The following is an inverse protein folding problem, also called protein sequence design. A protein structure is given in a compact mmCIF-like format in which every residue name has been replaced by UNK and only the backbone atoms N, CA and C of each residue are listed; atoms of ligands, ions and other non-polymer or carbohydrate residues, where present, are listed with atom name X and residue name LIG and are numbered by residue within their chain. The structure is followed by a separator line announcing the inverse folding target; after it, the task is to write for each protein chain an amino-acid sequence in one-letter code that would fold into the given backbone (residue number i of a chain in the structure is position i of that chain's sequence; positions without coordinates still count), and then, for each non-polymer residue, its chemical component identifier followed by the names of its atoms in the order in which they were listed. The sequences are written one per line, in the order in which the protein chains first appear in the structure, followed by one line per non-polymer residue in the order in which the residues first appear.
data_IF_953691888732
#
_entry.id   IF_953691888732
#
_cell.length_a   1.000
_cell.length_b   1.000
_cell.length_c   1.000
_cell.angle_alpha   90.00
_cell.angle_beta   90.00
_cell.angle_gamma   90.00
#
_symmetry.space_group_name_H-M   'P 1'
#
loop_
_entity.id
_entity.type
_entity.pdbx_description
1 polymer ?
#
# COMPACT_ATOMS: atom_id res chain seq x y z
N UNK A 1 6.05 -23.45 36.15
CA UNK A 1 5.92 -21.81 36.06
C UNK A 1 5.50 -20.68 37.35
N UNK A 2 4.71 -20.98 38.49
CA UNK A 2 5.18 -20.25 39.84
C UNK A 2 6.59 -19.67 40.01
N UNK A 3 7.45 -20.84 40.56
CA UNK A 3 8.49 -20.68 40.94
C UNK A 3 9.56 -19.57 39.84
N UNK A 4 9.52 -20.02 37.99
CA UNK A 4 9.88 -18.93 37.38
C UNK A 4 9.51 -17.82 37.40
N UNK A 5 8.19 -17.28 37.95
CA UNK A 5 7.82 -15.65 38.18
C UNK A 5 7.77 -15.44 39.26
N UNK A 6 8.44 -16.03 40.41
CA UNK A 6 8.98 -15.60 42.00
C UNK A 6 10.14 -15.19 41.86
N UNK A 7 11.48 -15.93 41.43
CA UNK A 7 12.67 -15.72 40.94
C UNK A 7 12.70 -14.69 40.49
N UNK A 8 12.31 -13.80 40.20
CA UNK A 8 12.67 -12.25 40.06
C UNK A 8 12.98 -11.25 40.91
N UNK A 9 11.63 -12.12 41.99
CA UNK A 9 11.41 -11.00 42.91
C UNK A 9 12.45 -11.49 44.22
N UNK A 10 12.40 -12.08 43.86
CA UNK A 10 13.64 -12.90 45.11
C UNK A 10 15.36 -12.05 44.80
N UNK A 11 15.15 -11.93 43.32
CA UNK A 11 16.38 -11.65 42.45
C UNK A 11 16.73 -10.00 43.25
N UNK A 12 15.70 -9.50 43.26
CA UNK A 12 14.92 -8.03 42.98
C UNK A 12 15.11 -7.34 44.66
N UNK A 13 14.96 -8.21 45.18
CA UNK A 13 15.41 -7.83 47.02
C UNK A 13 16.07 -8.69 47.65
N UNK A 14 16.74 -9.58 47.20
CA UNK A 14 17.79 -10.33 48.04
C UNK A 14 17.77 -10.89 49.11
N UNK A 15 16.44 -10.68 48.82
CA UNK A 15 16.00 -11.35 50.61
C UNK A 15 14.62 -12.16 50.31
N UNK A 16 14.50 -13.71 50.53
CA UNK A 16 13.15 -14.67 50.92
C UNK A 16 11.89 -13.86 51.39
N UNK A 17 12.15 -13.11 52.33
CA UNK A 17 11.05 -12.93 53.05
C UNK A 17 10.58 -11.33 52.45
N UNK A 18 11.32 -10.29 52.04
CA UNK A 18 10.56 -9.22 51.35
C UNK A 18 9.93 -9.33 50.29
N UNK A 19 11.15 -10.94 49.35
CA UNK A 19 10.01 -11.39 47.78
C UNK A 19 8.85 -12.02 48.39
N UNK A 20 8.78 -12.33 49.62
CA UNK A 20 7.21 -13.36 49.88
C UNK A 20 6.27 -12.40 50.06
N UNK A 21 6.91 -11.29 50.81
CA UNK A 21 5.77 -10.46 51.60
C UNK A 21 5.32 -9.56 50.07
N UNK A 22 6.28 -8.84 49.31
CA UNK A 22 5.88 -8.14 47.90
C UNK A 22 4.66 -9.27 46.92
N UNK A 23 4.76 -10.31 47.19
CA UNK A 23 3.70 -11.54 46.30
C UNK A 23 2.70 -12.26 46.76
N UNK A 24 2.77 -11.38 48.52
CA UNK A 24 1.63 -11.72 48.98
C UNK A 24 1.80 -13.54 49.80
N UNK A 25 2.63 -14.01 49.43
CA UNK A 25 2.44 -15.58 50.12
C UNK A 25 4.03 -15.83 51.20
N UNK A 26 3.54 -17.05 51.63
CA UNK A 26 4.83 -16.99 52.98
C UNK A 26 6.17 -17.64 52.36
N UNK A 27 7.11 -16.93 53.16
CA UNK A 27 8.51 -17.10 52.72
C UNK A 27 8.73 -19.12 52.79
N UNK A 28 8.34 -19.43 53.42
CA UNK A 28 8.36 -21.28 53.44
C UNK A 28 8.05 -21.64 51.85
N UNK A 29 6.92 -21.26 51.37
CA UNK A 29 6.45 -21.69 50.17
C UNK A 29 7.35 -20.82 49.36
N UNK A 30 7.88 -19.49 48.79
CA UNK A 30 8.73 -19.12 47.81
C UNK A 30 10.31 -19.97 48.06
N UNK A 31 10.56 -19.85 49.26
CA UNK A 31 11.87 -20.98 49.48
C UNK A 31 11.95 -22.06 48.89
N UNK A 32 10.47 -23.10 49.29
CA UNK A 32 10.35 -24.10 48.60
C UNK A 32 10.57 -24.43 47.18
N UNK A 33 9.61 -23.39 46.39
CA UNK A 33 9.74 -23.08 45.25
C UNK A 33 11.67 -23.07 44.36
N UNK A 34 11.89 -22.13 44.80
CA UNK A 34 13.00 -21.94 44.39
C UNK A 34 13.86 -22.61 44.41
N UNK A 35 14.11 -23.87 45.45
CA UNK A 35 14.84 -24.73 45.81
C UNK A 35 14.71 -25.99 44.83
N UNK A 36 13.02 -26.35 44.41
CA UNK A 36 12.52 -27.08 43.86
C UNK A 36 13.34 -26.73 41.83
N UNK A 37 13.03 -25.77 41.86
CA UNK A 37 13.80 -24.69 40.81
C UNK A 37 15.16 -25.05 40.43
N UNK A 38 15.81 -24.68 41.38
CA UNK A 38 17.28 -25.17 41.44
C UNK A 38 17.82 -26.87 41.53
N UNK A 39 16.97 -27.65 41.83
CA UNK A 39 17.29 -29.20 41.87
C UNK A 39 16.85 -29.43 40.60
N UNK A 40 15.56 -28.99 39.76
CA UNK A 40 15.35 -29.25 38.59
C UNK A 40 16.50 -28.89 37.53
N UNK A 41 16.98 -27.81 37.50
CA UNK A 41 17.83 -27.06 36.29
C UNK A 41 18.95 -27.46 36.67
N UNK A 42 19.30 -28.09 38.18
CA UNK A 42 20.71 -29.09 38.45
C UNK A 42 21.73 -27.85 38.67
N UNK A 43 21.24 -26.55 38.80
CA UNK A 43 22.00 -25.32 39.47
C UNK A 43 21.72 -24.76 40.31
N UNK A 44 22.50 -23.80 41.42
CA UNK A 44 22.09 -22.99 42.51
C UNK A 44 22.30 -21.91 41.68
N UNK A 45 20.62 -21.10 41.63
CA UNK A 45 20.86 -19.81 41.19
C UNK A 45 21.04 -18.81 42.23
N UNK A 46 20.90 -18.96 43.88
CA UNK A 46 21.14 -18.05 44.92
C UNK A 46 22.19 -19.14 45.84
N UNK A 47 23.10 -17.93 46.45
CA UNK A 47 23.71 -17.99 47.43
C UNK A 47 23.17 -17.74 48.44
N UNK A 48 23.08 -18.73 49.95
CA UNK A 48 22.41 -18.22 51.15
C UNK A 48 23.68 -17.61 52.28
N UNK A 49 24.24 -16.46 52.60
CA UNK A 49 25.39 -16.61 53.57
C UNK A 49 24.81 -15.91 54.59
N UNK A 50 25.32 -15.99 55.97
CA UNK A 50 24.86 -15.11 57.10
C UNK A 50 24.59 -13.92 57.04
N UNK A 51 24.94 -13.07 56.03
CA UNK A 51 25.07 -11.58 55.83
C UNK A 51 23.88 -11.65 55.02
N UNK A 52 23.23 -12.34 53.99
CA UNK A 52 22.14 -12.33 52.67
C UNK A 52 22.18 -13.21 51.80
N UNK A 53 21.54 -13.16 51.18
CA UNK A 53 21.34 -13.92 49.56
C UNK A 53 21.76 -13.02 48.51
N UNK A 54 22.39 -13.73 47.71
CA UNK A 54 23.28 -13.23 46.37
C UNK A 54 22.73 -14.16 45.32
N UNK A 55 22.76 -13.23 44.06
CA UNK A 55 22.38 -14.01 42.77
C UNK A 55 23.92 -15.42 42.55
N UNK A 56 24.21 -16.84 41.94
CA UNK A 56 25.25 -16.88 41.48
C UNK A 56 25.42 -16.35 40.42
N UNK A 57 26.20 -16.90 39.29
CA UNK A 57 26.38 -16.45 38.06
C UNK A 57 25.89 -16.85 36.88
N UNK A 58 24.80 -18.10 37.88
CA UNK A 58 23.89 -18.94 36.88
C UNK A 58 22.89 -18.25 37.28
N UNK A 59 22.04 -17.77 37.90
CA UNK A 59 21.30 -17.40 38.70
C UNK A 59 21.26 -15.64 38.10
N UNK A 60 22.21 -15.13 37.80
CA UNK A 60 21.97 -13.41 37.27
C UNK A 60 21.71 -13.66 35.85
N UNK A 61 22.22 -14.73 34.90
CA UNK A 61 21.78 -15.02 33.43
C UNK A 61 20.66 -15.88 33.33
N UNK A 62 20.23 -16.45 34.50
CA UNK A 62 18.48 -17.02 34.47
C UNK A 62 17.45 -15.83 34.55
N UNK A 63 17.56 -14.98 35.59
CA UNK A 63 17.01 -14.01 36.12
C UNK A 63 16.46 -12.96 35.18
N UNK A 64 17.62 -12.54 34.00
CA UNK A 64 17.83 -11.47 32.96
C UNK A 64 16.95 -12.23 31.85
N UNK A 65 17.41 -13.47 31.62
CA UNK A 65 16.52 -14.55 30.54
C UNK A 65 14.83 -14.44 31.05
N UNK A 66 14.77 -15.09 32.14
CA UNK A 66 13.47 -15.28 32.39
C UNK A 66 12.36 -13.90 32.50
N UNK A 67 13.26 -12.40 32.94
CA UNK A 67 12.38 -11.33 33.15
C UNK A 67 12.05 -10.88 31.58
N UNK A 68 12.54 -10.76 30.82
CA UNK A 68 12.67 -10.55 29.25
C UNK A 68 11.50 -11.83 28.61
N UNK A 69 11.74 -13.21 29.30
CA UNK A 69 10.29 -13.74 28.61
C UNK A 69 9.17 -13.82 29.76
N UNK A 70 9.40 -13.16 30.39
CA UNK A 70 7.69 -12.68 31.30
C UNK A 70 7.05 -11.57 30.41
N UNK A 71 7.83 -10.26 30.20
CA UNK A 71 8.19 -9.93 29.46
C UNK A 71 7.15 -9.46 27.81
N UNK A 72 7.95 -10.89 27.47
CA UNK A 72 7.24 -10.81 25.92
C UNK A 72 5.86 -11.99 25.89
N UNK A 73 5.95 -12.81 27.13
CA UNK A 73 4.62 -13.08 27.50
C UNK A 73 3.28 -12.11 27.67
N UNK A 74 3.94 -11.09 28.32
CA UNK A 74 2.68 -10.06 28.45
C UNK A 74 2.61 -9.51 27.39
N UNK A 75 3.44 -9.12 26.57
CA UNK A 75 3.50 -8.69 25.42
C UNK A 75 2.45 -9.12 24.27
N UNK A 76 2.16 -10.75 24.38
CA UNK A 76 1.63 -11.24 23.93
C UNK A 76 -0.22 -11.26 24.37
N UNK A 77 -0.12 -11.28 25.62
CA UNK A 77 -1.68 -11.38 25.87
C UNK A 77 -2.03 -10.13 25.62
N UNK A 78 -1.39 -8.85 25.65
CA UNK A 78 -2.03 -7.50 25.20
C UNK A 78 -1.71 -7.33 23.91
N UNK A 79 -1.01 -7.78 23.03
CA UNK A 79 -1.42 -8.11 21.55
C UNK A 79 -2.53 -8.68 20.62
N UNK A 80 -2.59 -9.75 21.86
CA UNK A 80 -3.74 -11.03 21.23
C UNK A 80 -5.00 -9.69 21.85
N UNK A 81 -5.13 -8.98 22.84
CA UNK A 81 -5.93 -8.09 23.10
C UNK A 81 -6.19 -7.13 22.04
N UNK A 82 -5.54 -6.26 21.37
CA UNK A 82 -5.24 -5.44 21.15
C UNK A 82 -5.36 -5.54 19.20
N UNK A 83 -5.35 -6.38 19.43
CA UNK A 83 -6.29 -7.73 18.04
C UNK A 83 -7.63 -7.98 17.79
N UNK A 84 -8.39 -8.29 19.09
CA UNK A 84 -9.25 -8.45 18.93
C UNK A 84 -10.48 -7.07 18.93
N UNK A 85 -9.31 -5.97 19.03
CA UNK A 85 -10.15 -5.12 19.45
C UNK A 85 -9.93 -3.75 18.13
N UNK A 86 -9.12 -4.88 17.05
CA UNK A 86 -8.75 -3.91 16.11
C UNK A 86 -7.54 -2.88 16.09
N UNK A 87 -6.81 -2.65 17.36
CA UNK A 87 -5.85 -1.36 17.59
C UNK A 87 -4.47 -1.85 17.11
N UNK A 88 -4.17 -3.26 17.01
CA UNK A 88 -3.19 -3.43 15.84
C UNK A 88 -3.66 -4.78 14.90
N UNK A 89 -2.84 -4.70 14.19
CA UNK A 89 -2.56 -5.82 12.71
C UNK A 89 -2.89 -5.08 11.27
N UNK A 90 -3.38 -5.82 10.43
CA UNK A 90 -3.28 -5.43 9.24
C UNK A 90 -4.56 -4.75 8.20
N UNK A 91 -4.13 -3.96 7.94
CA UNK A 91 -5.50 -3.29 6.81
C UNK A 91 -5.13 -3.52 5.44
N UNK A 92 -5.67 -4.12 4.81
CA UNK A 92 -5.34 -4.57 3.21
C UNK A 92 -6.92 -3.63 2.22
N UNK A 93 -5.89 -2.47 1.95
CA UNK A 93 -7.13 -1.47 1.10
C UNK A 93 -6.94 -1.44 -0.50
N UNK A 94 -8.04 -1.75 -1.35
CA UNK A 94 -8.02 -1.65 -2.73
C UNK A 94 -8.49 -0.83 -3.28
N UNK A 95 -7.33 0.44 -4.37
CA UNK A 95 -7.27 1.58 -4.21
C UNK A 95 -7.99 1.63 -5.90
N UNK A 96 -8.98 1.81 -6.97
CA UNK A 96 -9.46 2.14 -8.15
C UNK A 96 -8.16 3.21 -8.75
N UNK A 97 -7.35 3.04 -9.82
CA UNK A 97 -6.18 3.52 -10.27
C UNK A 97 -7.05 5.39 -10.80
N UNK A 98 -8.01 5.46 -10.89
CA UNK A 98 -8.71 6.54 -11.68
C UNK A 98 -9.06 7.79 -10.30
N UNK A 99 -9.36 7.34 -9.16
CA UNK A 99 -9.44 8.16 -8.23
C UNK A 99 -8.57 9.25 -7.59
N UNK A 100 -8.60 10.60 -7.79
CA UNK A 100 -7.74 11.51 -7.54
C UNK A 100 -6.89 11.57 -6.15
N UNK A 101 -5.87 11.87 -6.42
CA UNK A 101 -4.53 11.31 -5.32
C UNK A 101 -5.04 12.07 -3.63
N UNK A 102 -5.70 13.60 -4.23
CA UNK A 102 -6.19 14.35 -2.98
C UNK A 102 -6.98 13.99 -1.47
N UNK A 103 -8.15 13.39 -1.49
CA UNK A 103 -8.60 13.16 -0.64
C UNK A 103 -8.16 11.40 -0.09
N UNK A 104 -8.10 10.84 -1.14
CA UNK A 104 -7.84 9.56 -0.42
C UNK A 104 -6.71 9.58 0.43
N UNK A 105 -5.55 10.44 -0.40
CA UNK A 105 -4.31 10.00 0.20
C UNK A 105 -4.33 10.34 1.24
N UNK A 106 -4.66 11.72 1.52
CA UNK A 106 -4.96 12.36 3.15
C UNK A 106 -5.90 11.79 3.96
N UNK A 107 -6.78 10.65 3.84
CA UNK A 107 -7.60 10.04 4.74
C UNK A 107 -6.33 9.29 5.09
N UNK A 108 -5.58 7.99 4.16
CA UNK A 108 -4.64 7.27 4.52
C UNK A 108 -3.42 7.58 5.47
N UNK A 109 -3.38 9.01 4.97
CA UNK A 109 -2.36 9.55 5.86
C UNK A 109 -2.60 9.32 7.40
N UNK A 110 -3.96 10.08 7.37
CA UNK A 110 -4.22 10.40 8.79
C UNK A 110 -4.47 9.15 9.30
N UNK A 111 -4.93 8.25 8.99
CA UNK A 111 -5.49 7.07 9.43
C UNK A 111 -4.46 6.12 9.99
N UNK A 112 -3.12 6.30 9.05
CA UNK A 112 -1.46 5.51 9.49
C UNK A 112 -0.92 6.39 10.54
N UNK A 113 -1.36 7.69 10.67
CA UNK A 113 -0.87 8.53 12.01
C UNK A 113 -1.54 8.48 13.25
N UNK A 114 -2.89 8.72 13.31
CA UNK A 114 -3.73 7.55 14.43
C UNK A 114 -4.15 6.29 14.51
N UNK A 115 -3.47 5.61 13.59
CA UNK A 115 -3.63 4.03 13.95
C UNK A 115 -2.06 3.06 13.50
N UNK A 116 -1.18 3.78 14.24
CA UNK A 116 0.30 3.77 13.90
C UNK A 116 0.68 2.00 14.07
N UNK A 117 -0.22 1.19 15.07
CA UNK A 117 -0.40 -0.09 15.16
C UNK A 117 -0.53 -1.15 14.52
N UNK A 118 -1.56 -0.76 12.95
CA UNK A 118 -1.78 -1.08 12.11
C UNK A 118 -1.10 -0.99 10.41
N UNK A 119 -0.81 -2.09 10.71
CA UNK A 119 -0.25 -1.89 8.82
C UNK A 119 -0.63 -1.81 7.96
N UNK A 120 -1.01 -0.93 7.17
CA UNK A 120 -1.78 -0.58 5.88
C UNK A 120 -1.17 -0.76 4.79
N UNK A 121 -2.08 -1.50 4.11
CA UNK A 121 -1.55 -2.35 2.90
C UNK A 121 -2.02 -1.98 1.61
N UNK A 122 -1.49 -1.42 0.45
CA UNK A 122 -2.27 -0.63 -0.39
C UNK A 122 -2.09 -1.30 -2.11
N UNK A 123 -2.97 -1.48 -2.77
CA UNK A 123 -3.06 -2.07 -3.56
C UNK A 123 -3.86 -1.23 -4.75
N UNK A 124 -3.32 -0.76 -5.67
CA UNK A 124 -3.60 -0.12 -6.73
C UNK A 124 -4.50 -1.29 -8.28
N UNK A 125 -5.75 -1.10 -8.75
CA UNK A 125 -6.16 -1.93 -9.37
C UNK A 125 -7.70 -1.07 -10.17
N UNK A 126 -7.85 -1.99 -10.81
CA UNK A 126 -9.50 -1.80 -11.88
C UNK A 126 -10.65 -1.74 -10.18
N UNK A 127 -12.09 -1.23 -10.59
CA UNK A 127 -13.04 -1.89 -9.61
C UNK A 127 -13.97 -3.15 -9.70
N UNK A 128 -13.23 -3.72 -11.26
CA UNK A 128 -13.79 -5.36 -11.08
C UNK A 128 -13.07 -6.25 -10.58
N UNK A 129 -11.57 -5.77 -10.22
CA UNK A 129 -10.41 -6.98 -9.69
C UNK A 129 -10.52 -6.33 -7.78
N UNK A 130 -10.53 -5.22 -7.60
CA UNK A 130 -10.30 -4.93 -6.25
C UNK A 130 -12.17 -5.72 -5.56
N UNK A 131 -13.48 -5.16 -6.23
CA UNK A 131 -14.32 -6.26 -6.10
C UNK A 131 -13.94 -7.65 -6.28
N UNK A 132 -13.45 -8.34 -6.94
CA UNK A 132 -12.85 -9.70 -6.74
C UNK A 132 -12.15 -10.11 -5.52
N UNK A 133 -11.16 -9.34 -5.70
CA UNK A 133 -10.32 -9.22 -4.42
C UNK A 133 -11.05 -9.37 -3.05
N UNK A 134 -11.86 -8.61 -2.55
CA UNK A 134 -12.98 -8.31 -1.51
C UNK A 134 -13.11 -9.87 -1.14
N UNK A 135 -13.94 -10.22 -2.54
CA UNK A 135 -14.77 -11.44 -2.39
C UNK A 135 -13.67 -12.50 -1.98
N UNK A 136 -12.73 -12.60 -2.40
CA UNK A 136 -11.60 -13.79 -2.83
C UNK A 136 -11.21 -13.47 -0.75
N UNK A 137 -11.34 -12.34 0.02
CA UNK A 137 -10.56 -12.34 0.98
C UNK A 137 -9.12 -12.00 0.77
N UNK A 138 -8.69 -11.22 -0.17
CA UNK A 138 -7.82 -10.85 -0.68
C UNK A 138 -7.60 -8.96 -0.03
N UNK A 139 -8.46 -8.74 0.15
CA UNK A 139 -8.79 -6.91 0.40
C UNK A 139 -9.88 -7.03 1.46
N UNK A 140 -9.61 -6.28 2.07
CA UNK A 140 -10.68 -6.09 3.77
C UNK A 140 -11.51 -5.00 2.84
N UNK A 141 -10.88 -3.99 2.06
CA UNK A 141 -11.79 -2.84 1.99
C UNK A 141 -11.15 -2.43 0.24
N UNK A 142 -12.16 -2.06 -0.65
CA UNK A 142 -11.98 -1.28 -1.60
C UNK A 142 -12.93 0.07 -2.17
N UNK A 143 -12.17 0.95 -2.45
CA UNK A 143 -12.21 2.20 -3.04
C UNK A 143 -12.57 1.93 -4.78
N UNK A 144 -13.65 2.42 -5.22
CA UNK A 144 -13.97 1.99 -6.06
C UNK A 144 -14.96 3.98 -6.59
N UNK A 145 -14.69 3.73 -8.39
CA UNK A 145 -15.08 4.79 -8.52
C UNK A 145 -16.87 4.39 -8.80
N UNK A 146 -17.93 5.17 -8.80
CA UNK A 146 -19.15 5.10 -8.85
C UNK A 146 -19.96 3.66 -8.16
N UNK A 147 -21.23 3.09 -8.10
CA UNK A 147 -21.75 2.72 -6.60
C UNK A 147 -22.37 1.22 -7.52
N UNK A 148 -21.16 0.41 -7.52
CA UNK A 148 -20.73 -1.11 -7.89
C UNK A 148 -22.62 -1.74 -7.06
N UNK A 149 -23.37 -1.65 -7.48
CA UNK A 149 -24.70 -2.91 -6.91
C UNK A 149 -24.07 -4.40 -6.99
N UNK A 150 -23.32 -4.74 -6.06
CA UNK A 150 -22.72 -6.33 -5.40
C UNK A 150 -23.56 -6.79 -4.62
N UNK A 151 -24.66 -7.77 -4.68
CA UNK A 151 -25.73 -8.50 -3.86
C UNK A 151 -24.80 -9.22 -2.22
N UNK A 152 -23.19 -9.71 -2.71
CA UNK A 152 -22.14 -10.00 -2.12
C UNK A 152 -21.36 -9.30 -1.01
N UNK A 153 -21.68 -7.79 -1.63
CA UNK A 153 -20.40 -6.86 -0.54
C UNK A 153 -21.31 -5.65 0.11
N UNK A 154 -21.11 -5.29 1.19
CA UNK A 154 -21.58 -3.90 1.45
C UNK A 154 -20.63 -2.90 0.45
N UNK A 155 -21.26 -2.06 0.34
CA UNK A 155 -21.00 -0.92 -0.48
C UNK A 155 -21.76 0.43 0.25
N UNK A 156 -20.78 1.70 0.27
CA UNK A 156 -21.14 3.00 0.75
C UNK A 156 -20.78 3.92 0.27
N UNK A 157 -21.26 4.87 -0.37
CA UNK A 157 -20.82 6.33 -1.08
C UNK A 157 -20.33 7.10 0.30
N UNK A 158 -18.89 7.22 0.01
CA UNK A 158 -17.60 8.22 0.82
C UNK A 158 -17.44 9.42 0.81
N UNK A 159 -17.55 9.54 -0.94
CA UNK A 159 -17.28 11.28 -1.17
C UNK A 159 -17.69 11.04 -2.79
N UNK A 160 -17.98 12.39 -3.20
CA UNK A 160 -18.57 12.57 -4.56
C UNK A 160 -17.74 13.89 -5.04
N UNK A 161 -17.09 13.09 -6.36
CA UNK A 161 -16.13 13.96 -7.05
C UNK A 161 -16.90 14.57 -8.62
N UNK A 162 -16.76 15.63 -8.98
CA UNK A 162 -17.35 16.20 -9.93
C UNK A 162 -16.24 15.63 -11.68
N UNK A 163 -16.61 14.30 -12.30
CA UNK A 163 -15.13 14.14 -13.18
C UNK A 163 -15.18 15.59 -14.15
N UNK A 164 -13.57 15.65 -14.35
CA UNK A 164 -13.20 16.38 -14.87
C UNK A 164 -14.36 16.78 -16.02
N UNK A 165 -14.68 18.14 -16.36
CA UNK A 165 -15.71 18.67 -17.13
C UNK A 165 -15.37 18.62 -18.72
N UNK A 166 -15.73 17.11 -19.28
CA UNK A 166 -15.57 16.91 -20.37
C UNK A 166 -16.17 17.80 -21.42
N UNK A 167 -15.56 18.55 -22.29
CA UNK A 167 -16.10 19.92 -23.19
C UNK A 167 -16.54 19.41 -24.22
N UNK A 168 -17.67 18.77 -24.39
CA UNK A 168 -17.39 18.50 -25.69
C UNK A 168 -17.38 19.34 -26.49
N UNK A 169 -16.25 19.90 -27.52
CA UNK A 169 -15.64 21.15 -28.37
C UNK A 169 -14.94 20.23 -29.34
N UNK A 170 -14.92 20.51 -30.63
CA UNK A 170 -13.74 19.67 -31.60
C UNK A 170 -12.80 20.04 -31.71
N UNK A 171 -12.47 21.19 -30.71
CA UNK A 171 -11.29 21.97 -30.48
C UNK A 171 -10.20 21.55 -29.86
N UNK A 172 -8.90 20.74 -30.10
CA UNK A 172 -8.01 20.32 -29.83
C UNK A 172 -7.66 20.80 -28.22
N UNK A 173 -7.24 21.95 -27.80
CA UNK A 173 -6.75 22.21 -26.82
C UNK A 173 -7.48 23.03 -26.16
N UNK A 174 -8.83 22.84 -26.34
CA UNK A 174 -9.51 23.37 -25.41
C UNK A 174 -9.51 22.88 -23.77
N UNK A 175 -9.86 23.66 -22.91
CA UNK A 175 -9.69 23.24 -21.56
C UNK A 175 -9.04 22.78 -21.05
N UNK A 176 -7.21 22.27 -21.86
CA UNK A 176 -5.84 22.60 -21.28
C UNK A 176 -4.80 23.49 -21.46
N UNK A 177 -5.50 24.08 -22.66
CA UNK A 177 -4.60 25.51 -23.13
C UNK A 177 -4.70 26.48 -21.81
N UNK A 178 -3.30 27.31 -21.80
CA UNK A 178 -3.32 28.19 -20.64
C UNK A 178 -2.62 29.49 -21.40
N UNK A 179 -2.58 30.49 -21.07
CA UNK A 179 -1.87 32.12 -20.87
C UNK A 179 -0.88 31.67 -19.90
N UNK A 180 0.77 31.71 -20.18
CA UNK A 180 1.36 31.57 -19.48
C UNK A 180 1.48 32.46 -18.17
N UNK A 181 1.74 33.94 -18.74
CA UNK A 181 1.88 35.45 -18.32
C UNK A 181 0.73 35.73 -17.14
N UNK A 182 -0.47 35.01 -17.09
CA UNK A 182 -1.54 35.10 -16.61
C UNK A 182 -2.70 33.75 -15.73
N UNK A 183 -2.20 32.86 -15.80
CA UNK A 183 -2.68 31.90 -15.61
C UNK A 183 -4.12 31.14 -16.77
N UNK A 184 -4.91 32.61 -17.93
CA UNK A 184 -6.26 32.49 -17.73
C UNK A 184 -6.40 31.45 -19.00
N UNK A 185 -6.90 30.74 -19.11
CA UNK A 185 -7.59 29.43 -20.10
C UNK A 185 -7.91 30.32 -21.59
N UNK A 186 -7.45 29.40 -22.20
CA UNK A 186 -7.41 30.26 -23.70
C UNK A 186 -8.41 29.37 -24.79
N UNK A 187 -9.56 30.43 -25.14
CA UNK A 187 -10.22 30.17 -25.58
C UNK A 187 -10.47 30.50 -27.55
N UNK A 188 -11.09 29.56 -28.25
CA UNK A 188 -11.51 29.63 -29.44
C UNK A 188 -12.25 31.58 -30.05
N UNK A 189 -11.43 31.98 -30.73
CA UNK A 189 -11.95 32.86 -31.39
C UNK A 189 -12.26 33.48 -32.59
N UNK A 190 -13.17 33.39 -33.54
CA UNK A 190 -13.19 33.34 -34.94
C UNK A 190 -12.53 34.92 -35.34
N UNK A 191 -12.27 34.72 -36.55
CA UNK A 191 -11.74 36.22 -37.29
C UNK A 191 -12.60 36.25 -39.01
N UNK A 192 -12.98 37.38 -39.76
CA UNK A 192 -13.40 37.04 -41.01
C UNK A 192 -14.53 36.03 -40.76
N UNK A 193 -15.38 36.42 -40.46
CA UNK A 193 -16.46 35.44 -40.37
C UNK A 193 -16.41 33.99 -40.45
N UNK A 194 -15.92 33.59 -39.59
CA UNK A 194 -15.37 32.48 -39.25
C UNK A 194 -14.34 31.29 -40.05
N UNK A 195 -13.53 32.31 -40.81
CA UNK A 195 -12.56 31.80 -42.12
C UNK A 195 -11.53 31.61 -41.02
N UNK A 196 -10.78 32.04 -40.31
CA UNK A 196 -9.51 31.86 -39.04
C UNK A 196 -10.22 31.63 -37.82
N UNK A 197 -9.92 30.88 -37.08
CA UNK A 197 -9.34 30.63 -35.66
C UNK A 197 -8.29 30.62 -35.01
N UNK A 198 -8.09 31.46 -34.11
CA UNK A 198 -7.06 31.79 -32.75
C UNK A 198 -7.33 31.68 -31.30
N UNK A 199 -6.37 30.35 -30.88
CA UNK A 199 -6.60 30.56 -28.98
C UNK A 199 -6.42 31.99 -28.29
N UNK A 200 -7.22 32.15 -28.02
CA UNK A 200 -7.15 33.42 -27.18
C UNK A 200 -7.63 33.49 -25.78
N UNK A 201 -6.30 34.71 -25.07
CA UNK A 201 -6.50 34.46 -23.65
C UNK A 201 -7.85 34.61 -23.07
N UNK A 202 -8.35 34.28 -22.33
CA UNK A 202 -10.05 34.57 -21.86
C UNK A 202 -9.89 35.85 -20.89
N UNK A 203 -8.73 35.85 -19.90
CA UNK A 203 -9.22 37.29 -19.57
C UNK A 203 -8.98 38.31 -20.27
N UNK A 204 -7.74 38.09 -21.34
CA UNK A 204 -8.16 39.72 -22.15
C UNK A 204 -9.32 39.72 -22.51
N UNK A 205 -9.83 38.44 -23.00
CA UNK A 205 -11.55 38.69 -23.52
C UNK A 205 -12.15 39.49 -22.58
N UNK A 206 -12.36 39.37 -21.23
CA UNK A 206 -13.20 39.59 -20.61
C UNK A 206 -13.12 40.68 -19.67
N UNK A 207 -12.07 41.28 -19.92
CA UNK A 207 -10.98 42.50 -18.76
C UNK A 207 -10.22 43.29 -19.90
N UNK A 208 -9.74 43.11 -20.92
CA UNK A 208 -9.37 44.04 -22.08
C UNK A 208 -7.90 44.24 -21.43
N UNK A 209 -7.37 44.84 -22.01
CA UNK A 209 -6.02 45.26 -22.22
C UNK A 209 -5.21 45.74 -20.37
N UNK A 210 -6.33 46.08 -19.57
CA UNK A 210 -6.17 45.82 -18.08
C UNK A 210 -6.31 44.47 -17.34
N UNK A 211 -6.26 44.01 -17.92
CA UNK A 211 -6.10 42.22 -17.32
C UNK A 211 -5.11 41.70 -17.85
N UNK A 212 -5.01 41.32 -19.20
CA UNK A 212 -4.19 41.03 -19.68
C UNK A 212 -3.37 41.23 -20.96
N UNK A 213 -2.80 41.59 -21.56
CA UNK A 213 -1.89 42.12 -23.20
C UNK A 213 -2.45 41.19 -23.79
N UNK A 214 -2.63 40.00 -23.48
CA UNK A 214 -3.11 38.63 -24.22
C UNK A 214 -2.71 38.43 -25.70
N UNK A 215 -2.68 37.32 -25.58
CA UNK A 215 -1.53 36.32 -26.89
C UNK A 215 -3.13 36.09 -27.57
N UNK A 216 -2.82 35.69 -29.00
CA UNK A 216 -3.93 35.09 -30.17
C UNK A 216 -2.93 34.33 -30.86
N UNK A 217 -3.02 32.95 -30.97
CA UNK A 217 -2.05 32.55 -32.00
C UNK A 217 -3.11 31.33 -32.66
N UNK A 218 -2.79 31.21 -33.76
CA UNK A 218 -4.04 30.60 -34.74
C UNK A 218 -3.87 28.90 -34.94
N UNK A 219 -5.26 28.57 -34.35
CA UNK A 219 -5.67 27.75 -33.95
C UNK A 219 -4.71 26.05 -34.17
N UNK A 220 -4.67 25.88 -35.53
CA UNK A 220 -3.99 25.26 -36.65
C UNK A 220 -2.45 25.11 -36.22
N UNK A 221 -2.02 26.20 -35.83
CA UNK A 221 -0.36 26.54 -35.94
C UNK A 221 0.38 25.80 -34.25
N UNK A 222 -0.83 26.42 -33.30
CA UNK A 222 -0.40 25.85 -32.10
C UNK A 222 -0.64 24.51 -31.85
N UNK A 223 -2.05 23.67 -32.72
CA UNK A 223 -2.71 22.40 -32.64
C UNK A 223 -1.56 21.60 -33.06
N UNK A 224 -0.62 21.73 -34.29
CA UNK A 224 0.38 20.77 -34.93
C UNK A 224 1.85 21.26 -34.11
N UNK A 225 2.24 22.56 -33.08
CA UNK A 225 3.08 22.49 -32.73
C UNK A 225 3.31 21.98 -31.33
N UNK A 226 1.92 21.44 -30.85
CA UNK A 226 1.63 20.63 -29.46
C UNK A 226 1.97 19.32 -30.10
N UNK A 227 1.20 18.66 -31.38
CA UNK A 227 1.26 17.41 -31.71
C UNK A 227 2.20 16.94 -31.99
N UNK A 228 2.86 17.89 -32.62
CA UNK A 228 4.61 16.98 -33.30
C UNK A 228 5.74 16.75 -32.10
N UNK A 229 5.67 18.12 -31.33
CA UNK A 229 6.30 17.67 -29.85
C UNK A 229 5.86 16.58 -28.84
N UNK A 230 4.54 16.33 -29.33
CA UNK A 230 4.11 14.84 -28.56
C UNK A 230 4.61 13.54 -28.93
N UNK A 231 4.21 13.75 -30.38
CA UNK A 231 4.59 12.87 -31.52
C UNK A 231 6.39 12.39 -31.62
N UNK A 232 7.39 13.24 -31.78
CA UNK A 232 8.19 13.18 -31.72
C UNK A 232 9.07 13.35 -30.42
N UNK A 233 8.97 13.73 -29.55
CA UNK A 233 9.26 13.64 -28.17
C UNK A 233 8.86 12.33 -27.13
N UNK A 234 7.97 12.52 -26.86
CA UNK A 234 7.34 11.69 -25.75
C UNK A 234 6.35 10.51 -26.64
N UNK A 235 6.02 10.33 -27.50
CA UNK A 235 5.91 9.27 -28.10
C UNK A 235 6.87 8.14 -28.85
N UNK A 236 8.47 8.73 -28.44
CA UNK A 236 9.27 8.15 -28.95
C UNK A 236 9.66 7.03 -27.48
N UNK A 237 9.71 5.85 -28.26
CA UNK A 237 9.64 4.41 -27.48
C UNK A 237 10.95 4.66 -26.38
N UNK A 238 12.35 4.91 -27.18
CA UNK A 238 13.61 4.85 -26.27
C UNK A 238 12.87 6.18 -25.22
N UNK A 239 12.44 7.12 -25.28
CA UNK A 239 12.29 7.98 -24.23
C UNK A 239 11.14 7.74 -23.43
N UNK A 240 9.86 7.09 -24.05
CA UNK A 240 8.63 6.54 -22.93
C UNK A 240 9.61 5.49 -22.31
N UNK A 241 10.02 4.23 -22.16
CA UNK A 241 10.83 3.40 -21.62
C UNK A 241 11.49 4.03 -20.59
N UNK A 242 12.45 4.92 -20.73
CA UNK A 242 13.35 5.97 -19.99
C UNK A 242 12.19 6.92 -18.54
N UNK A 243 11.20 7.31 -19.23
CA UNK A 243 10.03 8.21 -18.59
C UNK A 243 9.33 7.20 -17.28
N UNK A 244 8.92 6.12 -17.95
CA UNK A 244 7.84 5.06 -17.22
C UNK A 244 9.08 4.04 -16.48
N UNK A 245 10.15 3.87 -16.74
CA UNK A 245 11.06 3.36 -16.48
C UNK A 245 10.88 3.58 -14.67
N UNK A 246 11.17 4.86 -14.67
CA UNK A 246 11.14 5.66 -12.96
C UNK A 246 9.65 4.79 -12.32
N UNK A 247 8.39 4.75 -13.23
CA UNK A 247 7.30 4.24 -12.79
C UNK A 247 7.25 2.68 -12.12
N UNK A 248 8.25 1.96 -13.24
CA UNK A 248 8.26 0.56 -13.37
C UNK A 248 9.48 0.14 -12.58
N UNK A 249 10.07 1.14 -12.56
CA UNK A 249 11.10 0.64 -10.86
C UNK A 249 10.28 0.67 -9.56
N UNK A 250 9.57 1.30 -9.60
CA UNK A 250 8.91 1.65 -8.27
C UNK A 250 7.69 0.51 -8.11
N UNK A 251 7.14 0.13 -9.19
CA UNK A 251 6.60 -1.53 -9.37
C UNK A 251 7.39 -2.61 -8.90
N UNK A 252 8.78 -2.54 -9.48
CA UNK A 252 9.31 -4.06 -9.55
C UNK A 252 9.55 -4.20 -8.09
N UNK A 253 10.02 -2.67 -7.31
CA UNK A 253 10.77 -2.29 -5.81
C UNK A 253 9.16 -2.87 -4.70
N UNK A 254 8.16 -2.69 -5.61
CA UNK A 254 7.01 -3.01 -4.37
C UNK A 254 6.80 -4.62 -4.63
N UNK A 255 6.76 -4.59 -6.09
CA UNK A 255 6.69 -6.33 -6.53
C UNK A 255 7.76 -6.94 -5.34
N UNK A 256 9.11 -6.48 -5.75
CA UNK A 256 10.34 -7.27 -4.56
C UNK A 256 10.20 -7.55 -3.58
N UNK A 257 9.44 -6.19 -2.61
CA UNK A 257 9.60 -6.04 -1.05
C UNK A 257 7.90 -6.90 -0.73
N UNK A 258 6.97 -7.59 -1.76
CA UNK A 258 5.99 -8.21 -1.20
C UNK A 258 6.49 -9.57 -1.69
N UNK A 259 7.49 -9.95 -2.35
CA UNK A 259 7.75 -11.36 -2.50
C UNK A 259 8.84 -11.43 -1.19
N UNK A 260 9.97 -10.61 -0.67
CA UNK A 260 10.31 -10.74 0.20
C UNK A 260 9.32 -10.72 1.51
N UNK A 261 8.42 -9.85 1.72
CA UNK A 261 7.41 -10.53 2.93
C UNK A 261 6.31 -11.77 3.02
N UNK A 262 5.74 -12.09 1.56
CA UNK A 262 5.78 -13.82 1.26
C UNK A 262 7.12 -14.43 1.47
N UNK A 263 8.30 -14.30 1.71
CA UNK A 263 9.30 -15.46 2.25
C UNK A 263 9.65 -15.25 3.57
N UNK A 264 9.30 -14.24 4.11
CA UNK A 264 9.34 -13.94 5.44
C UNK A 264 8.69 -14.73 6.33
N UNK A 265 6.77 -14.33 5.51
CA UNK A 265 5.60 -15.39 6.40
C UNK A 265 5.99 -16.89 6.23
N UNK A 266 6.52 -17.00 5.03
CA UNK A 266 6.30 -18.49 4.72
C UNK A 266 7.39 -19.04 6.27
N UNK A 267 8.59 -18.30 5.99
CA UNK A 267 9.20 -18.91 6.98
C UNK A 267 8.74 -18.84 8.32
N UNK A 268 8.56 -17.71 9.11
CA UNK A 268 7.33 -17.92 9.94
C UNK A 268 6.58 -19.24 10.29
N UNK A 269 5.79 -19.19 9.01
CA UNK A 269 4.85 -20.69 9.62
C UNK A 269 5.95 -21.81 9.36
N UNK A 270 6.80 -22.13 8.91
CA UNK A 270 7.65 -23.25 8.79
C UNK A 270 8.49 -23.23 9.95
N UNK A 271 9.02 -22.36 10.41
CA UNK A 271 9.62 -22.47 11.99
C UNK A 271 8.97 -22.93 12.74
N UNK A 272 7.04 -22.25 12.69
CA UNK A 272 6.29 -22.82 14.00
C UNK A 272 6.01 -24.24 13.76
N UNK A 273 5.87 -24.39 12.46
CA UNK A 273 5.71 -26.09 11.62
C UNK A 273 6.67 -26.78 12.71
N UNK A 274 7.78 -26.21 12.54
CA UNK A 274 9.18 -27.52 13.27
C UNK A 274 8.82 -27.24 14.96
N UNK A 275 8.58 -26.37 15.00
CA UNK A 275 8.60 -26.24 16.80
C UNK A 275 7.07 -27.02 17.12
N UNK A 276 6.27 -27.10 16.24
CA UNK A 276 4.93 -27.76 16.45
C UNK A 276 5.65 -29.54 16.41
N UNK A 277 6.28 -30.22 15.40
CA UNK A 277 6.99 -31.28 15.18
C UNK A 277 8.08 -31.91 16.23
N UNK A 278 8.62 -30.90 17.16
CA UNK A 278 9.44 -31.01 17.68
C UNK A 278 8.68 -31.40 19.37
N UNK A 279 7.32 -30.51 19.62
CA UNK A 279 6.58 -30.68 20.64
C UNK A 279 5.67 -32.29 20.29
N UNK A 280 5.01 -32.19 19.55
CA UNK A 280 4.42 -33.74 19.11
C UNK A 280 5.21 -34.98 19.39
N UNK A 281 6.73 -34.97 18.83
CA UNK A 281 7.51 -35.75 18.83
C UNK A 281 7.98 -36.23 20.59
N UNK A 282 8.23 -35.45 21.34
CA UNK A 282 8.54 -35.27 22.65
C UNK A 282 7.54 -35.69 23.20
N UNK A 283 6.09 -35.51 23.18
CA UNK A 283 4.80 -36.01 23.83
C UNK A 283 4.75 -37.53 22.71
N UNK A 284 4.84 -37.85 22.15
CA UNK A 284 5.48 -39.23 21.62
C UNK A 284 6.72 -40.23 22.16
N UNK A 285 7.24 -39.38 22.45
CA UNK A 285 8.41 -40.38 23.44
C UNK A 285 8.24 -40.45 25.17
N UNK A 286 7.22 -39.84 25.51
CA UNK A 286 6.89 -39.91 26.56
C UNK A 286 7.38 -38.56 27.85
N UNK A 287 8.06 -37.93 27.04
CA UNK A 287 8.92 -36.79 27.54
C UNK A 287 8.35 -35.60 28.29
N UNK A 288 7.11 -35.45 27.43
CA UNK A 288 6.06 -34.35 27.77
C UNK A 288 4.83 -34.78 28.01
N UNK A 289 4.08 -34.54 29.09
CA UNK A 289 2.51 -35.25 29.39
C UNK A 289 1.55 -34.16 28.57
N UNK A 290 0.50 -34.64 28.10
CA UNK A 290 -0.82 -34.49 26.90
C UNK A 290 -1.38 -33.55 27.86
N UNK A 291 -1.52 -34.01 28.80
CA UNK A 291 -2.53 -33.64 30.30
C UNK A 291 -1.41 -31.80 30.58
N UNK A 292 -0.74 -31.84 30.48
CA UNK A 292 -0.37 -30.16 30.58
C UNK A 292 -0.88 -29.40 30.10
N UNK A 293 -1.68 -28.39 30.65
CA UNK A 293 -2.55 -27.41 30.52
C UNK A 293 -1.69 -26.16 29.74
N UNK A 294 -0.04 -26.07 30.29
CA UNK A 294 0.20 -24.93 29.66
C UNK A 294 1.22 -25.70 28.71
N UNK A 295 1.22 -26.64 28.13
CA UNK A 295 1.78 -27.33 27.20
C UNK A 295 0.68 -27.17 25.80
N UNK A 296 -1.09 -27.64 26.24
CA UNK A 296 -1.85 -27.27 25.62
C UNK A 296 -2.25 -25.72 25.13
N UNK A 297 -1.88 -24.86 26.03
CA UNK A 297 -1.65 -23.56 25.68
C UNK A 297 -0.81 -23.18 24.48
N UNK A 298 0.69 -23.75 25.03
CA UNK A 298 1.68 -23.56 23.66
C UNK A 298 1.54 -23.96 22.10
N UNK A 299 0.86 -24.85 22.28
CA UNK A 299 0.87 -26.11 21.17
C UNK A 299 -0.33 -25.51 20.04
N UNK A 300 -1.48 -24.75 20.70
CA UNK A 300 -2.49 -23.91 20.53
C UNK A 300 -1.90 -22.57 19.76
N UNK A 301 -0.95 -21.60 20.66
CA UNK A 301 -0.41 -20.27 20.35
C UNK A 301 0.20 -20.51 19.11
N UNK A 302 0.97 -21.65 18.63
CA UNK A 302 1.56 -22.08 17.84
C UNK A 302 1.24 -23.00 16.56
N UNK A 303 -0.19 -23.15 16.90
CA UNK A 303 -0.97 -23.57 15.64
C UNK A 303 -1.82 -22.52 14.74
N UNK A 304 -1.85 -21.56 15.84
CA UNK A 304 -2.67 -20.08 15.37
C UNK A 304 -1.94 -19.34 14.71
N UNK A 305 -0.36 -18.87 15.07
CA UNK A 305 0.63 -18.17 13.97
C UNK A 305 1.18 -18.89 13.43
N UNK A 306 1.02 -20.13 12.88
CA UNK A 306 1.14 -21.18 11.38
C UNK A 306 0.16 -20.75 10.79
N UNK A 307 -1.32 -21.25 10.97
CA UNK A 307 -2.46 -21.37 10.03
C UNK A 307 -2.64 -19.84 9.77
N UNK A 308 -2.59 -18.69 10.69
CA UNK A 308 -2.64 -16.67 10.45
C UNK A 308 -1.15 -16.52 9.28
N UNK A 309 -0.10 -17.19 9.75
CA UNK A 309 0.84 -16.86 8.77
C UNK A 309 0.85 -17.79 7.48
N UNK A 310 0.34 -19.34 6.95
CA UNK A 310 0.20 -19.59 5.50
C UNK A 310 -1.24 -18.74 4.99
N UNK A 311 -2.10 -18.42 5.39
CA UNK A 311 -3.17 -17.77 5.04
C UNK A 311 -2.87 -16.49 4.89
N UNK A 312 -1.88 -15.62 4.91
CA UNK A 312 -1.48 -14.77 4.76
C UNK A 312 -0.36 -14.62 3.60
N UNK A 313 0.61 -15.49 3.93
CA UNK A 313 1.04 -16.09 2.62
C UNK A 313 0.85 -16.54 1.31
N UNK A 314 -0.64 -17.22 1.22
CA UNK A 314 -1.41 -17.49 0.58
C UNK A 314 -2.19 -16.17 -0.59
N UNK A 315 -2.32 -15.49 0.83
CA UNK A 315 -3.38 -14.34 0.06
C UNK A 315 -2.17 -13.41 -0.56
N UNK A 316 -1.22 -13.30 0.36
CA UNK A 316 0.32 -12.09 -0.44
C UNK A 316 0.33 -13.01 -1.90
N UNK A 317 0.51 -13.88 -2.54
CA UNK A 317 1.07 -14.59 -3.15
C UNK A 317 0.10 -14.55 -4.09
N UNK A 318 -1.31 -14.32 -4.19
CA UNK A 318 -2.68 -14.49 -4.77
C UNK A 318 -2.52 -12.88 -5.54
N UNK A 319 -2.50 -11.69 -4.69
CA UNK A 319 -2.38 -10.82 -4.92
C UNK A 319 -1.31 -10.12 -5.66
N UNK A 320 0.33 -11.40 -5.77
CA UNK A 320 1.24 -10.71 -7.04
C UNK A 320 1.02 -11.63 -7.88
N UNK A 321 0.34 -12.61 -8.25
CA UNK A 321 -0.02 -13.75 -9.36
C UNK A 321 -1.84 -12.79 -9.84
N UNK A 322 -1.95 -12.01 -9.40
CA UNK A 322 -3.03 -10.84 -9.86
C UNK A 322 -2.72 -10.50 -11.46
N UNK A 323 -3.57 -9.99 -12.34
CA UNK A 323 -3.27 -10.11 -13.56
C UNK A 323 -3.03 -8.04 -13.50
N UNK A 324 -3.74 -7.40 -12.45
CA UNK A 324 -3.46 -6.11 -12.64
C UNK A 324 -1.11 -6.01 -12.21
N UNK A 325 -0.66 -7.14 -12.25
CA UNK A 325 0.65 -6.89 -11.83
C UNK A 325 1.29 -7.06 -13.67
N UNK A 326 0.34 -6.94 -14.72
CA UNK A 326 1.63 -6.98 -15.87
C UNK A 326 2.52 -6.47 -16.20
N UNK A 327 3.64 -6.65 -16.08
CA UNK A 327 4.64 -6.25 -16.50
C UNK A 327 4.93 -5.22 -17.98
N UNK A 328 4.90 -4.20 -18.24
CA UNK A 328 4.37 -3.79 -19.40
C UNK A 328 6.02 -3.91 -19.92
N UNK A 329 5.96 -4.48 -21.06
CA UNK A 329 7.09 -5.06 -22.33
C UNK A 329 7.57 -3.84 -23.05
N UNK A 330 8.40 -3.57 -23.20
CA UNK A 330 9.04 -3.26 -24.65
C UNK A 330 7.87 -3.24 -25.77
N UNK A 331 7.86 -4.07 -26.45
CA UNK A 331 6.62 -4.50 -27.44
C UNK A 331 5.34 -3.56 -27.20
N UNK A 332 5.43 -3.56 -25.77
CA UNK A 332 4.00 -2.91 -25.59
C UNK A 332 3.80 -1.21 -25.60
N UNK A 333 4.78 -0.89 -25.30
CA UNK A 333 5.48 0.69 -25.49
C UNK A 333 5.37 0.81 -26.79
N UNK A 334 6.58 0.01 -27.39
CA UNK A 334 6.21 0.14 -28.86
C UNK A 334 4.83 0.38 -29.36
N UNK A 335 4.05 -0.80 -29.64
CA UNK A 335 2.55 -0.90 -29.64
C UNK A 335 1.83 0.43 -29.01
N UNK A 336 1.84 0.87 -28.47
CA UNK A 336 0.90 2.21 -27.55
C UNK A 336 1.86 3.18 -28.15
N UNK A 337 3.34 3.61 -28.64
CA UNK A 337 3.36 4.57 -29.15
C UNK A 337 3.05 4.78 -30.39
N UNK A 338 2.92 3.91 -31.43
CA UNK A 338 2.39 3.78 -32.47
C UNK A 338 1.03 3.84 -33.25
N UNK A 339 0.24 3.28 -32.21
CA UNK A 339 -1.13 3.78 -31.98
C UNK A 339 -1.65 5.10 -31.99
N UNK A 340 -1.31 5.50 -30.59
CA UNK A 340 -1.10 7.01 -30.24
C UNK A 340 -0.63 8.01 -31.18
N UNK A 341 0.16 7.64 -32.28
CA UNK A 341 0.46 8.25 -33.21
C UNK A 341 -0.61 8.66 -34.44
N UNK A 342 -0.91 6.94 -34.95
CA UNK A 342 -1.98 7.31 -35.73
C UNK A 342 -3.15 8.03 -35.41
N UNK A 343 -3.46 7.61 -34.26
CA UNK A 343 -4.89 8.35 -33.42
C UNK A 343 -4.63 10.00 -33.34
N UNK A 344 -3.34 10.51 -33.11
CA UNK A 344 -3.33 12.03 -32.73
C UNK A 344 -3.48 12.81 -34.00
N UNK A 345 -3.55 12.46 -34.96
CA UNK A 345 -3.49 12.59 -36.23
C UNK A 345 -4.42 12.29 -37.69
N UNK A 346 -5.39 11.52 -36.66
CA UNK A 346 -7.01 10.75 -37.23
C UNK A 346 -8.29 12.31 -37.19
N UNK A 347 -8.85 12.42 -38.37
CA UNK A 347 -9.69 13.06 -38.55
C UNK A 347 -10.65 13.41 -37.56
N UNK A 348 -11.21 12.21 -37.25
CA UNK A 348 -11.77 12.02 -35.84
C UNK A 348 -11.51 13.19 -34.92
N UNK A 349 -11.98 14.66 -34.68
CA UNK A 349 -11.98 15.38 -33.99
C UNK A 349 -12.23 15.41 -32.13
N UNK A 350 -13.26 14.32 -32.18
CA UNK A 350 -13.54 13.86 -30.78
C UNK A 350 -12.68 13.17 -29.79
N UNK A 351 -12.14 11.86 -30.65
CA UNK A 351 -11.40 10.89 -30.35
C UNK A 351 -9.68 11.53 -30.10
N UNK A 352 -9.18 12.15 -31.94
CA UNK A 352 -8.29 12.63 -31.17
C UNK A 352 -7.91 13.58 -29.95
N UNK A 353 -9.00 14.00 -29.62
CA UNK A 353 -8.68 15.13 -28.55
C UNK A 353 -8.27 14.04 -27.10
N UNK A 354 -9.08 13.55 -27.04
CA UNK A 354 -9.22 12.48 -25.48
C UNK A 354 -7.56 11.78 -25.67
N UNK A 355 -7.22 11.46 -27.14
CA UNK A 355 -5.87 10.63 -26.96
C UNK A 355 -4.68 11.83 -26.76
N UNK A 356 -5.05 13.53 -27.00
CA UNK A 356 -4.69 14.27 -26.69
C UNK A 356 -4.30 14.48 -25.34
N UNK A 357 -5.00 14.80 -24.81
CA UNK A 357 -5.56 14.85 -23.28
C UNK A 357 -4.84 14.33 -22.54
N UNK A 358 -4.65 12.86 -22.92
CA UNK A 358 -4.14 11.48 -21.87
C UNK A 358 -3.00 11.60 -21.73
N UNK A 359 -2.07 11.72 -22.71
CA UNK A 359 -1.11 12.80 -22.74
C UNK A 359 -0.40 13.91 -22.31
N UNK A 360 -1.10 15.00 -22.64
CA UNK A 360 -1.34 16.76 -22.03
C UNK A 360 -1.88 17.19 -21.06
N UNK A 361 -1.78 17.28 -20.36
CA UNK A 361 -3.35 17.69 -18.77
C UNK A 361 -2.69 18.94 -18.88
N UNK A 362 -1.88 19.83 -19.55
CA UNK A 362 -1.97 21.39 -19.52
C UNK A 362 -0.91 21.93 -20.76
N UNK A 363 -0.99 23.21 -21.41
CA UNK A 363 -0.36 23.31 -22.24
C UNK A 363 -0.21 25.49 -21.88
N UNK A 364 0.84 25.33 -21.66
CA UNK A 364 0.92 26.97 -21.28
C UNK A 364 1.85 27.57 -22.40
N UNK A 365 1.45 28.87 -22.88
CA UNK A 365 1.52 29.54 -24.13
C UNK A 365 2.16 30.81 -23.47
N UNK A 366 3.38 30.69 -23.48
CA UNK A 366 4.35 32.04 -23.54
C UNK A 366 4.71 32.81 -24.23
N UNK A 367 5.99 33.85 -24.15
CA UNK A 367 6.55 34.55 -25.36
C UNK A 367 7.45 34.32 -25.83
N UNK A 368 8.26 33.10 -25.86
CA UNK A 368 8.91 32.67 -26.68
C UNK A 368 8.92 30.63 -27.01
N UNK A 369 8.33 30.36 -25.77
CA UNK A 369 8.14 28.86 -25.77
C UNK A 369 6.53 28.70 -25.56
N UNK A 370 6.34 27.30 -25.54
CA UNK A 370 5.49 26.37 -25.75
C UNK A 370 5.27 25.26 -24.47
N UNK A 371 4.73 24.92 -23.03
CA UNK A 371 5.10 24.25 -22.55
C UNK A 371 4.02 23.30 -22.27
N UNK A 372 4.46 22.41 -22.50
CA UNK A 372 3.43 20.92 -22.25
C UNK A 372 3.53 20.14 -20.97
N UNK A 373 2.83 19.48 -20.26
CA UNK A 373 2.80 19.34 -19.05
C UNK A 373 1.69 18.05 -19.11
N UNK A 374 2.71 17.28 -18.38
CA UNK A 374 1.71 16.09 -18.41
C UNK A 374 2.39 14.92 -16.90
N UNK A 375 1.14 14.01 -16.50
CA UNK A 375 1.85 13.07 -15.03
C UNK A 375 1.82 11.59 -15.99
N UNK A 376 3.49 10.99 -15.55
CA UNK A 376 3.71 10.18 -15.95
C UNK A 376 2.49 8.90 -15.29
N UNK A 377 2.36 9.32 -14.17
CA UNK A 377 1.07 8.06 -14.00
C UNK A 377 -0.63 7.90 -15.08
N UNK A 378 -0.64 9.38 -15.70
CA UNK A 378 -1.97 9.21 -16.68
C UNK A 378 -1.00 8.37 -17.73
N UNK A 379 0.13 8.87 -18.03
CA UNK A 379 0.43 7.74 -19.14
C UNK A 379 0.75 6.79 -19.15
N UNK A 380 0.96 6.11 -17.98
CA UNK A 380 1.16 4.85 -17.68
C UNK A 380 -0.51 4.14 -17.73
N UNK A 381 -1.61 4.74 -16.95
CA UNK A 381 -2.76 4.65 -17.40
C UNK A 381 -3.49 4.24 -18.73
N UNK A 382 -3.01 5.00 -19.47
CA UNK A 382 -3.44 5.21 -20.78
C UNK A 382 -2.99 3.90 -21.68
N UNK A 383 -1.73 3.63 -21.42
CA UNK A 383 -0.97 2.62 -21.77
C UNK A 383 -1.29 1.20 -21.00
N UNK A 384 -1.61 0.71 -20.02
CA UNK A 384 -2.56 -0.22 -19.51
C UNK A 384 -3.94 -0.19 -19.89
N UNK A 385 -5.01 0.66 -20.23
CA UNK A 385 -6.11 1.01 -21.00
C UNK A 385 -5.99 0.39 -22.10
N UNK A 386 -5.15 0.26 -22.68
CA UNK A 386 -5.07 0.02 -24.20
C UNK A 386 -4.78 -1.93 -24.33
N UNK A 387 -5.17 -2.15 -22.91
CA UNK A 387 -4.81 -3.97 -23.23
C UNK A 387 -5.95 -4.74 -23.45
N UNK A 388 -7.43 -4.07 -23.23
CA UNK A 388 -8.89 -4.59 -23.09
C UNK A 388 -9.56 -4.12 -23.81
N UNK A 389 -9.95 -3.14 -24.74
CA UNK A 389 -10.17 -2.35 -25.89
C UNK A 389 -10.11 -3.20 -27.31
N UNK A 390 -10.83 -4.24 -27.67
CA UNK A 390 -11.43 -3.53 -29.64
C UNK A 390 -12.12 -2.68 -29.08
N UNK A 391 -12.24 -1.46 -29.41
CA UNK A 391 -13.00 -0.32 -29.68
C UNK A 391 -14.20 -0.73 -30.83
N UNK A 392 -15.32 -0.84 -30.94
CA UNK A 392 -15.68 -1.67 -32.13
C UNK A 392 -15.58 -0.42 -33.38
N UNK A 393 -14.92 -0.83 -34.62
CA UNK A 393 -14.42 -0.29 -35.40
C UNK A 393 -16.37 0.75 -35.92
N UNK A 394 -16.41 1.63 -36.44
CA UNK A 394 -17.05 2.15 -37.05
C UNK A 394 -17.95 1.15 -37.93
N UNK A 395 -19.13 0.58 -38.11
CA UNK A 395 -19.58 -0.05 -38.64
C UNK A 395 -19.55 1.22 -39.73
N UNK A 396 -19.14 0.30 -41.02
CA UNK A 396 -19.15 1.17 -42.60
C UNK A 396 -21.17 1.31 -42.67
N UNK A 397 -21.62 2.19 -43.20
CA UNK A 397 -22.89 2.04 -44.13
C UNK A 397 -23.04 1.37 -45.19
#
# INVERSE_FOLDING_TARGET
MAALLQTPAVAEHLNFRHAANSLGISQSSISARVKALEEELGVLLFERNTRGVRLTAAGRHFVERITAGIEQLDYAVKSAGMAAQGECGRLRIGVHALIPRSFLAELIGQYREDHSSIELEIAEGTARDATMQVRADLLDIAFAVGAPELPDCHSRRIWTELPARVVIGPTLLTGICFCEKWGGAMTIRTGKSGRYRYYACSIKARQGETGCKGRAIPMDKLDNMVVSHIEERLLDPDRLEKLLGSVLGRRSDQAERRRQHITELQRRAAESELRLKRLNNAIEAGVADLDDPALAERIAGLKVIRDQAKVDAVRAQALLESPGHSSISPAMIHGFARRARERIRGTEGGYRRDHLRALAQRVEVADDAIRIMGSKTELLRTLMAGQGRRLPCPEAD
#
